data_IF_405024915537
#
_entry.id   IF_405024915537
#
_cell.length_a   1.000
_cell.length_b   1.000
_cell.length_c   1.000
_cell.angle_alpha   90.00
_cell.angle_beta   90.00
_cell.angle_gamma   90.00
#
_symmetry.space_group_name_H-M   'P 1'
#
loop_
_entity.id
_entity.type
_entity.pdbx_description
1 polymer ?
#
# COMPACT_ATOMS: atom_id res chain seq x y z
N UNK A 1 -16.32 6.09 4.85
CA UNK A 1 -15.75 5.13 4.07
C UNK A 1 -15.19 3.99 4.59
N UNK A 2 -13.58 4.17 5.26
CA UNK A 2 -13.22 3.14 5.51
C UNK A 2 -11.95 3.45 7.18
N UNK A 3 -11.72 2.81 8.10
CA UNK A 3 -10.57 3.42 9.04
C UNK A 3 -9.53 1.98 8.23
N UNK A 4 -8.32 2.68 8.65
CA UNK A 4 -6.73 2.29 8.21
C UNK A 4 -6.22 2.10 9.94
N UNK A 5 -6.29 1.04 10.38
CA UNK A 5 -5.10 0.57 11.44
C UNK A 5 -3.40 0.18 10.74
N UNK A 6 -2.64 1.24 10.59
CA UNK A 6 -1.44 0.68 9.81
C UNK A 6 -0.33 0.12 10.75
N UNK A 7 0.00 -0.53 10.94
CA UNK A 7 0.96 -1.45 11.83
C UNK A 7 2.35 -1.13 10.92
N UNK A 8 2.22 -1.47 9.53
CA UNK A 8 3.34 -1.27 8.71
C UNK A 8 3.48 -0.57 7.31
N UNK A 9 4.24 -0.42 6.81
CA UNK A 9 4.55 -0.07 5.05
C UNK A 9 5.64 -0.82 4.52
N UNK A 10 5.32 -0.82 2.73
CA UNK A 10 6.54 -1.48 2.25
C UNK A 10 7.93 -1.22 2.44
N UNK A 11 7.73 0.25 1.87
CA UNK A 11 9.90 0.92 2.20
C UNK A 11 10.24 0.99 3.21
N UNK A 12 9.47 0.78 4.72
CA UNK A 12 10.25 0.31 5.92
C UNK A 12 8.98 -0.02 6.97
N UNK A 13 9.00 -1.45 7.04
CA UNK A 13 8.11 -2.08 7.66
C UNK A 13 7.85 -2.47 9.22
N UNK A 14 9.41 -2.42 9.30
CA UNK A 14 9.39 -2.14 11.20
C UNK A 14 9.92 -0.99 11.92
N UNK A 15 9.27 -0.01 10.84
CA UNK A 15 9.65 1.24 11.44
C UNK A 15 8.84 2.13 11.30
N UNK A 16 8.26 3.16 12.39
CA UNK A 16 7.65 4.00 12.07
C UNK A 16 7.43 5.32 11.13
N UNK A 17 6.51 6.36 10.92
CA UNK A 17 6.80 7.48 10.01
C UNK A 17 7.93 8.46 10.88
N UNK A 18 8.39 9.23 9.09
CA UNK A 18 9.35 10.04 9.40
C UNK A 18 8.70 11.64 8.41
N UNK A 19 8.93 12.48 9.57
CA UNK A 19 8.83 13.97 8.92
C UNK A 19 10.10 14.21 9.29
N UNK A 20 10.88 14.75 8.53
CA UNK A 20 12.01 15.94 8.32
C UNK A 20 11.59 17.45 8.92
N UNK A 21 12.45 17.84 9.82
CA UNK A 21 12.18 19.12 10.39
C UNK A 21 11.67 20.01 9.23
N UNK A 22 12.68 20.26 8.29
CA UNK A 22 12.00 21.13 6.95
C UNK A 22 10.43 21.03 6.82
N UNK A 23 10.14 20.34 7.27
CA UNK A 23 8.92 19.40 6.59
C UNK A 23 8.11 20.33 7.16
N UNK A 24 7.96 20.28 8.72
CA UNK A 24 7.42 20.75 9.56
C UNK A 24 7.03 22.53 10.00
N UNK A 25 6.00 22.46 9.74
CA UNK A 25 5.29 23.93 9.42
C UNK A 25 4.79 24.36 10.80
N UNK A 26 4.36 25.85 11.08
CA UNK A 26 3.72 26.06 12.36
C UNK A 26 2.46 25.06 12.22
N UNK A 27 1.77 25.02 10.80
CA UNK A 27 0.20 24.61 10.65
C UNK A 27 0.66 23.01 10.98
N UNK A 28 0.92 22.54 10.58
CA UNK A 28 1.83 20.93 10.99
C UNK A 28 1.93 20.76 12.46
N UNK A 29 3.01 21.48 12.67
CA UNK A 29 3.56 21.92 14.21
C UNK A 29 1.55 21.60 15.07
N UNK A 30 1.29 22.82 14.91
CA UNK A 30 -0.28 22.65 15.67
C UNK A 30 -1.27 21.54 14.80
N UNK A 31 -1.34 21.31 13.95
CA UNK A 31 -2.34 19.90 13.74
C UNK A 31 -1.61 18.72 14.31
N UNK A 32 -0.44 18.42 14.64
CA UNK A 32 0.36 17.34 14.81
C UNK A 32 0.21 17.30 16.48
N UNK A 33 0.26 18.28 17.17
CA UNK A 33 0.40 18.60 18.60
C UNK A 33 2.21 18.06 19.04
N UNK A 34 3.20 19.17 18.04
CA UNK A 34 4.69 18.63 18.10
C UNK A 34 4.89 20.16 17.67
N UNK A 35 6.28 19.97 18.42
CA UNK A 35 7.22 21.29 18.44
C UNK A 35 7.69 21.71 16.58
N UNK A 36 7.61 22.73 16.61
CA UNK A 36 8.52 22.80 14.93
C UNK A 36 10.02 22.69 14.85
N UNK A 37 10.54 22.28 13.97
CA UNK A 37 11.80 22.50 13.45
C UNK A 37 12.52 21.21 14.50
N UNK A 38 11.80 20.21 14.51
CA UNK A 38 12.58 18.92 15.10
C UNK A 38 12.00 17.96 13.90
N UNK A 39 12.83 17.11 13.61
CA UNK A 39 12.40 15.63 13.06
C UNK A 39 11.21 14.81 13.92
N UNK A 40 10.05 14.52 12.94
CA UNK A 40 9.06 13.85 14.57
C UNK A 40 9.57 12.01 13.55
N UNK A 41 9.67 11.37 14.69
CA UNK A 41 9.79 9.95 14.33
C UNK A 41 8.81 9.29 15.15
N UNK A 42 7.72 8.89 14.58
CA UNK A 42 6.57 8.29 14.79
C UNK A 42 7.13 6.89 16.05
N UNK A 43 7.15 5.92 16.42
CA UNK A 43 7.03 4.68 17.22
C UNK A 43 6.88 4.01 16.21
N UNK A 44 7.76 2.50 16.55
CA UNK A 44 8.01 1.37 15.07
C UNK A 44 6.59 0.66 15.63
N UNK A 45 5.91 0.75 16.86
CA UNK A 45 4.86 0.27 16.94
C UNK A 45 3.79 1.29 17.45
N UNK A 46 2.48 0.73 18.08
CA UNK A 46 1.46 1.46 18.90
C UNK A 46 1.80 0.85 20.35
N UNK A 47 1.75 2.57 20.54
CA UNK A 47 1.81 2.23 22.40
C UNK A 47 1.01 1.76 23.39
N UNK A 48 -0.58 1.45 22.60
CA UNK A 48 -1.48 0.76 22.83
C UNK A 48 -2.11 -0.65 22.39
N UNK A 49 -1.15 -1.13 21.42
CA UNK A 49 -1.31 -2.52 20.92
C UNK A 49 -0.33 -3.06 21.14
N UNK A 50 -0.18 -4.35 22.01
CA UNK A 50 1.01 -5.26 22.33
C UNK A 50 0.90 -5.89 22.21
N UNK A 51 -0.40 -6.77 21.58
CA UNK A 51 -0.27 -8.48 21.07
C UNK A 51 -1.27 -8.01 20.45
N UNK A 52 -2.06 -9.24 19.80
CA UNK A 52 -3.77 -9.55 19.04
C UNK A 52 -4.42 -9.42 19.59
N UNK A 53 -4.81 -9.41 20.89
CA UNK A 53 -5.63 -8.87 21.16
C UNK A 53 -6.24 -7.43 22.07
N UNK A 54 -5.32 -6.87 22.03
CA UNK A 54 -5.02 -5.40 21.68
C UNK A 54 -6.07 -4.99 20.16
N UNK A 55 -5.05 -5.50 19.36
CA UNK A 55 -5.03 -4.92 18.18
C UNK A 55 -6.84 -5.64 17.97
N UNK A 56 -7.23 -6.70 17.90
CA UNK A 56 -8.45 -7.02 18.17
C UNK A 56 -9.18 -5.85 18.80
N UNK A 57 -9.36 -5.86 19.95
CA UNK A 57 -9.74 -4.56 21.03
C UNK A 57 -10.52 -3.21 20.27
N UNK A 58 -8.78 -2.77 19.65
CA UNK A 58 -9.09 -1.30 18.79
C UNK A 58 -9.80 -1.99 17.80
N UNK A 59 -9.58 -2.68 16.64
CA UNK A 59 -10.53 -2.75 15.34
C UNK A 59 -12.49 -2.67 16.09
N UNK A 60 -12.38 -3.74 16.86
CA UNK A 60 -13.91 -3.72 17.85
C UNK A 60 -14.32 -2.16 18.21
N UNK A 61 -13.46 -1.30 19.00
CA UNK A 61 -13.75 0.38 19.36
C UNK A 61 -13.97 0.48 18.01
N UNK A 62 -13.34 1.20 17.51
CA UNK A 62 -13.01 1.50 15.73
C UNK A 62 -13.92 1.60 15.07
N UNK A 63 -14.83 0.18 14.93
CA UNK A 63 -15.82 -0.06 14.45
C UNK A 63 -16.86 0.28 14.85
N UNK A 64 -17.14 0.41 16.97
CA UNK A 64 -18.19 0.61 17.47
C UNK A 64 -18.67 2.33 17.32
N UNK A 65 -16.94 3.25 17.35
CA UNK A 65 -17.81 4.39 17.61
C UNK A 65 -17.83 5.09 16.14
N UNK A 66 -17.74 4.43 15.21
CA UNK A 66 -17.45 4.75 13.33
C UNK A 66 -19.03 4.30 12.87
N UNK A 67 -19.84 3.81 13.93
CA UNK A 67 -21.18 3.01 13.34
C UNK A 67 -20.80 2.05 12.32
N UNK A 68 -19.69 0.83 12.48
CA UNK A 68 -19.88 0.25 11.02
C UNK A 68 -19.00 0.07 10.27
N UNK A 69 -18.12 1.57 9.96
CA UNK A 69 -16.83 1.41 8.93
C UNK A 69 -16.39 0.34 8.71
N UNK A 70 -15.83 -0.68 7.29
CA UNK A 70 -14.97 -1.22 7.06
C UNK A 70 -13.63 -1.01 8.36
N UNK A 71 -13.14 -1.78 9.02
CA UNK A 71 -11.29 -1.30 9.03
C UNK A 71 -10.41 -2.55 8.39
N UNK A 72 -9.30 -1.63 7.89
CA UNK A 72 -8.10 -2.37 7.17
C UNK A 72 -6.97 -2.71 8.81
N UNK A 73 -6.63 -3.29 8.67
CA UNK A 73 -4.94 -3.67 9.26
C UNK A 73 -4.22 -3.94 7.84
N UNK A 74 -3.19 -3.05 7.92
CA UNK A 74 -2.24 -2.66 7.01
C UNK A 74 -0.96 -3.10 7.41
N UNK A 75 -0.28 -3.63 6.70
CA UNK A 75 1.16 -4.39 7.51
C UNK A 75 1.71 -4.26 5.99
N UNK A 76 3.36 -4.12 6.34
CA UNK A 76 4.16 -4.16 5.50
C UNK A 76 4.67 -5.62 5.45
N UNK A 77 5.15 -5.90 3.95
CA UNK A 77 5.30 -7.36 4.17
C UNK A 77 6.83 -7.87 4.67
N UNK A 78 6.59 -8.24 6.10
CA UNK A 78 8.18 -8.80 6.78
C UNK A 78 8.40 -10.09 6.87
N UNK A 79 7.27 -10.72 7.45
CA UNK A 79 6.75 -11.98 7.31
C UNK A 79 5.39 -12.43 7.83
N UNK A 80 4.90 -11.89 6.35
CA UNK A 80 3.34 -12.18 6.05
C UNK A 80 2.89 -13.39 6.41
N UNK A 81 3.34 -14.69 6.50
CA UNK A 81 2.96 -16.25 6.91
C UNK A 81 2.56 -15.97 8.15
N UNK A 82 3.30 -15.20 8.95
CA UNK A 82 3.19 -15.19 11.00
C UNK A 82 2.35 -13.92 10.58
N UNK A 83 2.53 -12.71 10.43
CA UNK A 83 1.57 -11.86 10.51
C UNK A 83 -0.03 -11.77 10.06
N UNK A 84 -0.10 -12.78 8.96
CA UNK A 84 -1.38 -12.62 8.29
C UNK A 84 -2.47 -13.66 9.13
N UNK A 85 -2.16 -14.57 9.89
CA UNK A 85 -3.03 -15.06 11.29
C UNK A 85 -3.13 -14.23 12.11
N UNK A 86 -2.54 -13.19 12.86
CA UNK A 86 -2.78 -12.67 13.92
C UNK A 86 -3.51 -11.62 13.27
N UNK A 87 -3.32 -10.95 12.02
CA UNK A 87 -4.29 -10.13 11.53
C UNK A 87 -5.80 -10.56 11.23
N UNK A 88 -5.91 -11.98 10.52
CA UNK A 88 -7.21 -12.68 11.10
C UNK A 88 -8.02 -12.70 12.37
N UNK A 89 -7.01 -13.15 13.16
CA UNK A 89 -7.42 -13.24 14.71
C UNK A 89 -8.29 -11.63 15.29
N UNK A 90 -7.43 -10.86 14.94
CA UNK A 90 -7.63 -9.39 15.22
C UNK A 90 -9.13 -8.98 14.74
N UNK A 91 -9.60 -9.83 13.54
CA UNK A 91 -10.79 -9.25 12.75
C UNK A 91 -11.00 -8.34 12.30
N UNK A 92 -10.15 -7.44 11.32
CA UNK A 92 -10.25 -6.69 10.06
C UNK A 92 -11.63 -6.77 9.61
N UNK A 93 -11.93 -6.10 8.19
CA UNK A 93 -12.72 -6.40 7.30
C UNK A 93 -11.82 -6.69 6.03
N UNK A 94 -10.68 -5.87 6.17
CA UNK A 94 -9.62 -5.76 5.07
C UNK A 94 -8.13 -5.59 5.80
N UNK A 95 -7.12 -7.13 4.97
CA UNK A 95 -6.22 -6.99 5.48
C UNK A 95 -5.10 -6.69 3.99
N UNK A 96 -4.92 -5.63 4.49
CA UNK A 96 -4.08 -4.97 3.19
C UNK A 96 -2.58 -4.74 3.30
N UNK A 97 -2.26 -5.99 2.36
CA UNK A 97 -0.23 -6.06 2.31
C UNK A 97 0.66 -5.15 1.35
N UNK A 98 1.48 -4.88 1.96
CA UNK A 98 1.90 -3.41 1.04
C UNK A 98 3.73 -4.01 0.90
N UNK A 99 4.04 -4.42 -0.43
CA UNK A 99 5.33 -5.12 -0.48
C UNK A 99 6.26 -4.39 -0.40
N UNK A 100 7.52 -5.04 -0.53
CA UNK A 100 9.17 -4.10 -0.48
C UNK A 100 9.14 -2.67 -1.28
N UNK A 101 8.43 -3.25 -2.45
CA UNK A 101 8.45 -1.96 -3.65
C UNK A 101 7.48 -0.68 -3.20
N UNK A 102 7.09 -0.41 -1.91
CA UNK A 102 6.51 0.21 -1.77
C UNK A 102 6.94 1.73 -1.12
N UNK A 103 6.44 2.73 -1.74
CA UNK A 103 6.72 3.82 -1.38
C UNK A 103 7.07 4.57 -0.10
N UNK A 104 7.71 5.71 -0.34
CA UNK A 104 8.00 6.83 1.06
C UNK A 104 8.34 8.54 1.00
N UNK A 105 8.03 8.59 1.80
CA UNK A 105 8.43 10.53 1.41
C UNK A 105 9.81 10.35 2.10
N UNK A 106 10.30 9.71 3.03
CA UNK A 106 10.95 9.81 4.29
C UNK A 106 11.73 8.34 4.48
N UNK A 107 12.91 7.23 4.76
CA UNK A 107 13.00 6.72 5.29
C UNK A 107 14.81 6.42 5.34
N UNK A 108 15.00 5.63 6.19
CA UNK A 108 16.98 5.43 5.71
C UNK A 108 16.88 4.59 4.88
N UNK A 109 17.75 4.74 4.11
CA UNK A 109 18.35 3.78 2.61
C UNK A 109 18.50 2.52 2.95
N UNK A 110 19.04 1.84 3.95
CA UNK A 110 19.03 0.56 4.26
C UNK A 110 17.29 -0.52 4.03
N UNK A 111 16.62 0.46 5.03
CA UNK A 111 15.04 0.05 5.02
C UNK A 111 14.33 0.04 3.95
N UNK A 112 14.69 1.26 2.63
CA UNK A 112 14.08 1.34 1.25
C UNK A 112 14.88 -0.04 0.40
N UNK A 113 16.19 -0.07 0.72
CA UNK A 113 16.82 -1.36 0.07
C UNK A 113 17.03 -2.52 0.00
N UNK A 114 17.24 -3.05 1.56
CA UNK A 114 17.46 -4.51 1.93
C UNK A 114 16.40 -5.11 2.89
N UNK A 115 15.38 -4.37 2.95
CA UNK A 115 14.04 -5.13 3.58
C UNK A 115 12.77 -4.83 2.80
N UNK A 116 12.32 -5.74 3.52
CA UNK A 116 10.39 -6.19 2.62
C UNK A 116 10.56 -7.05 1.53
N UNK A 117 9.16 -8.15 1.63
CA UNK A 117 9.18 -9.09 0.79
C UNK A 117 8.37 -8.03 -0.88
N UNK A 118 9.26 -9.31 -1.73
CA UNK A 118 8.46 -8.88 -2.94
C UNK A 118 6.62 -8.77 -2.90
N UNK A 119 6.21 -7.91 -3.39
CA UNK A 119 4.66 -7.24 -3.69
C UNK A 119 4.26 -8.95 -4.18
N UNK A 120 4.49 -9.45 -5.65
CA UNK A 120 4.03 -10.62 -5.58
C UNK A 120 4.46 -12.18 -4.82
N UNK A 121 5.25 -12.28 -4.09
CA UNK A 121 5.64 -13.33 -3.10
C UNK A 121 4.56 -13.13 -2.19
N UNK A 122 4.95 -11.91 -1.57
CA UNK A 122 4.25 -11.61 -0.13
C UNK A 122 2.39 -12.05 -0.88
N UNK A 123 1.98 -11.27 -1.89
CA UNK A 123 0.28 -11.60 -2.18
C UNK A 123 0.20 -13.03 -2.12
N UNK A 124 0.75 -14.01 -3.04
CA UNK A 124 0.85 -14.99 -3.05
C UNK A 124 0.92 -15.85 -1.95
N UNK A 125 1.77 -15.44 -0.95
CA UNK A 125 2.12 -16.10 0.34
C UNK A 125 0.79 -15.45 1.62
N UNK A 126 0.37 -14.29 1.39
CA UNK A 126 -0.54 -13.84 2.27
C UNK A 126 -2.14 -14.33 1.61
N UNK A 127 -2.49 -14.54 0.58
CA UNK A 127 -3.64 -15.80 0.13
C UNK A 127 -3.59 -16.92 0.41
N UNK A 128 -2.43 -17.56 -0.06
CA UNK A 128 -2.58 -19.13 0.79
C UNK A 128 -2.78 -19.17 2.51
N UNK A 129 -2.34 -18.41 3.07
CA UNK A 129 -2.42 -18.10 4.36
C UNK A 129 -4.00 -18.06 4.88
N UNK A 130 -4.57 -17.20 4.08
CA UNK A 130 -6.18 -16.62 4.22
C UNK A 130 -6.76 -17.88 3.67
N UNK A 131 -6.61 -18.46 2.36
CA UNK A 131 -7.48 -20.02 2.38
C UNK A 131 -7.20 -21.05 3.23
N UNK A 132 -6.37 -21.44 3.67
CA UNK A 132 -5.91 -22.51 4.41
C UNK A 132 -6.41 -22.44 5.69
N UNK A 133 -6.90 -20.54 6.38
CA UNK A 133 -7.93 -20.43 7.51
C UNK A 133 -8.84 -19.98 7.03
N UNK A 134 -9.44 -20.73 5.81
CA UNK A 134 -11.16 -20.46 5.74
C UNK A 134 -11.25 -18.85 6.08
N UNK A 135 -10.08 -17.95 6.03
CA UNK A 135 -10.70 -16.53 6.18
C UNK A 135 -11.49 -15.50 5.23
N UNK A 136 -12.33 -14.46 5.63
CA UNK A 136 -13.39 -14.01 5.45
C UNK A 136 -12.71 -12.83 4.75
N UNK A 137 -11.76 -11.89 5.20
CA UNK A 137 -11.19 -11.26 4.72
C UNK A 137 -10.90 -10.58 3.07
N UNK A 138 -11.24 -9.38 3.17
CA UNK A 138 -10.31 -9.20 1.81
C UNK A 138 -9.41 -9.10 1.93
N UNK A 139 -8.12 -9.62 0.96
CA UNK A 139 -6.66 -9.01 0.62
C UNK A 139 -6.40 -8.29 -0.17
N UNK A 140 -6.02 -7.16 0.00
CA UNK A 140 -5.73 -5.72 -0.63
C UNK A 140 -4.04 -5.92 -1.08
N UNK A 141 -3.62 -5.50 -1.78
CA UNK A 141 -2.25 -5.55 -2.27
C UNK A 141 -1.54 -4.02 -2.69
N UNK A 142 -0.78 -3.66 -2.43
CA UNK A 142 -0.02 -3.03 -3.20
C UNK A 142 1.73 -2.94 -3.01
N UNK A 143 2.59 -1.85 -3.76
CA UNK A 143 3.90 -1.58 -3.34
C UNK A 143 4.23 -2.47 -4.83
N UNK A 144 4.91 -1.24 -5.93
CA UNK A 144 5.18 -1.35 -6.95
C UNK A 144 4.57 -1.99 -8.38
N UNK A 145 3.73 -1.94 -8.00
CA UNK A 145 2.49 -1.75 -8.85
C UNK A 145 1.85 -0.79 -10.14
N UNK A 146 1.44 -0.93 -10.97
CA UNK A 146 2.06 0.42 -11.89
C UNK A 146 1.11 0.82 -13.08
N UNK A 147 0.71 -0.15 -13.13
CA UNK A 147 -0.64 -0.33 -14.89
C UNK A 147 -1.38 -1.44 -14.45
N UNK A 148 -2.82 -0.71 -15.22
CA UNK A 148 -3.65 -2.50 -15.44
C UNK A 148 -3.38 -3.90 -15.30
N UNK A 149 -2.52 -3.62 -16.66
CA UNK A 149 -1.33 -4.71 -16.55
C UNK A 149 -0.91 -6.03 -15.00
N UNK A 150 -0.31 -5.21 -14.67
CA UNK A 150 0.35 -5.15 -12.93
C UNK A 150 -1.21 -5.94 -12.44
N UNK A 151 -2.08 -4.93 -12.29
CA UNK A 151 -3.23 -4.30 -11.40
C UNK A 151 -4.13 -6.19 -11.30
N UNK A 152 -4.34 -6.68 -13.34
CA UNK A 152 -5.26 -7.59 -13.50
C UNK A 152 -4.46 -8.70 -12.79
N UNK A 153 -3.31 -9.00 -13.12
CA UNK A 153 -2.00 -10.32 -12.62
C UNK A 153 -2.19 -10.27 -11.24
N UNK A 154 -2.01 -9.44 -10.08
CA UNK A 154 -2.56 -9.00 -8.98
C UNK A 154 -3.88 -9.73 -8.46
N UNK A 155 -4.69 -9.33 -8.94
CA UNK A 155 -6.29 -9.96 -9.39
C UNK A 155 -6.09 -11.67 -9.45
N UNK A 156 -5.92 -11.68 -10.74
CA UNK A 156 -5.52 -12.76 -10.69
C UNK A 156 -4.74 -13.96 -9.52
N UNK A 157 -3.96 -13.86 -9.58
CA UNK A 157 -3.01 -13.95 -8.22
C UNK A 157 -3.65 -14.60 -7.24
N UNK A 158 -5.00 -13.78 -6.61
CA UNK A 158 -5.87 -13.64 -5.41
C UNK A 158 -6.14 -12.62 -4.80
N UNK A 159 -5.78 -11.08 -5.31
CA UNK A 159 -6.03 -9.86 -4.67
C UNK A 159 -7.67 -10.12 -4.92
N UNK A 160 -8.22 -9.11 -3.71
CA UNK A 160 -9.41 -8.68 -4.21
C UNK A 160 -9.04 -7.16 -4.79
N UNK A 161 -8.43 -6.23 -3.81
CA UNK A 161 -8.06 -5.11 -4.52
C UNK A 161 -7.09 -4.93 -4.38
N UNK A 162 -6.18 -3.95 -5.54
CA UNK A 162 -4.97 -3.10 -5.79
C UNK A 162 -5.15 -1.79 -5.21
N UNK A 163 -4.27 -1.32 -4.39
CA UNK A 163 -3.57 0.20 -3.75
C UNK A 163 -2.62 0.41 -4.39
N UNK A 164 -2.46 1.67 -5.01
CA UNK A 164 -1.11 2.59 -5.16
C UNK A 164 -1.18 3.62 -4.57
N UNK A 165 0.34 4.70 -5.00
CA UNK A 165 0.42 5.70 -4.46
C UNK A 165 1.62 6.37 -5.60
N UNK A 166 2.66 5.85 -5.18
CA UNK A 166 3.94 6.40 -6.30
C UNK A 166 3.00 6.87 -8.35
N UNK A 167 2.46 5.77 -9.02
CA UNK A 167 1.70 5.32 -9.99
C UNK A 167 0.56 7.04 -10.25
N UNK A 168 0.05 7.68 -9.40
CA UNK A 168 -0.81 8.75 -8.65
C UNK A 168 0.39 9.79 -8.75
N UNK A 169 1.32 9.61 -7.95
CA UNK A 169 2.02 10.50 -7.69
C UNK A 169 2.81 11.33 -9.13
N UNK A 170 3.10 10.05 -10.21
CA UNK A 170 3.64 10.28 -11.25
C UNK A 170 2.49 10.70 -12.26
N UNK A 171 1.58 10.18 -12.32
CA UNK A 171 0.58 10.79 -12.88
C UNK A 171 0.34 12.13 -12.96
N UNK A 172 0.44 13.12 -11.89
CA UNK A 172 0.74 13.97 -11.02
C UNK A 172 1.99 15.25 -11.56
N UNK A 173 2.34 14.34 -12.29
CA UNK A 173 3.53 15.16 -12.86
C UNK A 173 4.85 14.94 -11.90
N UNK A 174 4.90 14.24 -10.72
CA UNK A 174 6.05 13.26 -10.36
C UNK A 174 7.05 12.94 -11.51
N UNK A 175 8.62 13.84 -11.25
CA UNK A 175 9.61 13.54 -12.19
C UNK A 175 10.27 12.61 -11.42
N UNK A 176 10.21 11.58 -10.49
CA UNK A 176 10.57 10.97 -9.33
C UNK A 176 12.24 10.79 -9.23
N UNK A 177 12.37 12.26 -8.64
CA UNK A 177 13.39 13.00 -8.43
C UNK A 177 14.08 12.55 -7.03
N UNK A 178 13.95 11.50 -6.11
CA UNK A 178 13.62 10.93 -4.92
C UNK A 178 14.09 12.12 -3.94
N UNK A 179 13.94 13.33 -4.12
CA UNK A 179 14.34 14.46 -3.02
C UNK A 179 13.00 14.80 -2.10
N UNK A 180 11.96 13.19 -1.81
CA UNK A 180 11.00 13.83 -1.26
C UNK A 180 11.12 14.11 0.58
N UNK A 181 12.07 13.42 0.86
CA UNK A 181 12.85 13.88 2.13
C UNK A 181 13.22 15.29 2.50
N UNK A 182 13.90 15.60 1.49
CA UNK A 182 14.26 17.26 1.67
C UNK A 182 13.36 18.35 1.59
N UNK A 183 11.93 17.96 1.10
CA UNK A 183 10.90 18.59 0.87
C UNK A 183 11.20 19.66 -0.19
N UNK A 184 12.10 19.82 -0.67
CA UNK A 184 11.52 20.51 -1.82
C UNK A 184 11.69 20.42 -3.70
N UNK A 185 10.78 19.37 -3.16
CA UNK A 185 10.12 19.20 -4.39
C UNK A 185 9.66 19.90 -5.26
N UNK A 186 10.52 19.96 -6.73
CA UNK A 186 10.37 20.94 -7.68
C UNK A 186 8.75 21.27 -8.75
N UNK A 187 8.07 20.43 -8.38
CA UNK A 187 6.88 19.79 -9.09
C UNK A 187 5.79 20.13 -8.11
N UNK A 188 5.65 20.80 -6.77
CA UNK A 188 5.15 20.67 -5.94
C UNK A 188 4.31 20.34 -4.90
N UNK A 189 4.89 18.96 -4.94
CA UNK A 189 3.65 17.70 -4.71
C UNK A 189 4.65 17.38 -3.37
N UNK A 190 5.80 16.95 -3.02
CA UNK A 190 5.98 16.35 -1.76
C UNK A 190 6.75 17.68 -1.26
N UNK A 191 6.50 18.78 -0.59
CA UNK A 191 6.77 19.98 -0.12
C UNK A 191 5.90 20.92 1.01
N UNK A 192 6.50 21.79 1.54
CA UNK A 192 5.68 22.68 2.52
C UNK A 192 6.01 24.11 1.82
N UNK A 193 7.36 24.27 1.03
CA UNK A 193 7.90 25.56 0.64
C UNK A 193 6.34 26.15 0.45
N UNK A 194 6.22 27.06 -0.08
CA UNK A 194 4.79 27.86 -0.28
C UNK A 194 5.30 28.35 -1.57
N UNK A 195 6.34 28.55 -2.20
CA UNK A 195 6.95 29.12 -3.57
C UNK A 195 6.94 27.86 -4.65
N UNK A 196 7.10 26.92 -4.17
CA UNK A 196 6.76 25.34 -5.05
C UNK A 196 5.47 24.88 -4.70
N UNK A 197 5.06 24.89 -3.79
CA UNK A 197 3.39 24.39 -3.87
C UNK A 197 2.65 24.94 -4.80
N UNK A 198 2.72 26.36 -5.11
CA UNK A 198 1.84 27.12 -6.14
C UNK A 198 2.70 26.42 -7.51
N UNK A 199 3.93 25.77 -7.83
CA UNK A 199 3.66 24.74 -9.16
C UNK A 199 2.98 23.80 -9.50
N UNK A 200 2.23 23.37 -8.73
CA UNK A 200 1.36 22.43 -8.66
C UNK A 200 0.48 22.61 -9.17
N UNK A 201 -0.10 22.53 -10.67
CA UNK A 201 -1.08 22.58 -11.17
C UNK A 201 -2.69 21.66 -10.75
N UNK A 202 -3.63 22.19 -9.76
CA UNK A 202 -4.23 21.06 -9.17
C UNK A 202 -5.30 20.50 -9.98
N UNK A 203 -5.78 21.59 -10.77
CA UNK A 203 -6.48 21.11 -11.97
C UNK A 203 -5.99 20.19 -13.03
N UNK A 204 -4.99 20.51 -13.82
CA UNK A 204 -4.68 19.45 -14.42
C UNK A 204 -3.83 18.25 -13.83
N UNK A 205 -3.32 18.20 -12.05
CA UNK A 205 -2.87 16.76 -11.85
C UNK A 205 -3.92 16.29 -11.48
N UNK A 206 -5.38 16.53 -11.17
CA UNK A 206 -6.90 15.93 -10.92
C UNK A 206 -7.44 15.36 -12.12
N UNK A 207 -7.27 15.57 -13.16
CA UNK A 207 -7.79 15.26 -14.49
C UNK A 207 -6.44 14.10 -15.14
N UNK A 208 -5.11 14.22 -14.78
CA UNK A 208 -4.18 13.72 -14.92
C UNK A 208 -4.18 12.29 -14.16
N UNK A 209 -4.77 11.98 -13.11
CA UNK A 209 -5.00 10.75 -12.17
C UNK A 209 -6.03 10.12 -12.94
N UNK A 210 -6.92 11.29 -12.85
CA UNK A 210 -8.61 10.74 -13.51
C UNK A 210 -8.47 9.64 -14.63
N UNK A 211 -7.54 10.50 -15.88
CA UNK A 211 -7.08 9.69 -17.30
C UNK A 211 -6.33 8.48 -16.51
N UNK A 212 -5.41 8.74 -16.15
CA UNK A 212 -4.42 7.01 -15.30
C UNK A 212 -5.26 5.97 -14.94
N UNK A 213 -6.41 6.69 -14.22
CA UNK A 213 -6.93 5.79 -13.13
C UNK A 213 -8.12 5.08 -14.59
N UNK A 214 -8.62 5.78 -15.16
CA UNK A 214 -9.65 5.53 -16.33
C UNK A 214 -8.29 4.42 -17.31
N UNK A 215 -7.84 4.66 -17.79
CA UNK A 215 -7.02 3.93 -18.59
C UNK A 215 -6.23 2.54 -18.02
N UNK A 216 -6.18 2.44 -16.45
CA UNK A 216 -5.96 1.23 -16.30
C UNK A 216 -6.88 0.61 -15.91
N UNK A 217 -8.03 1.30 -15.94
CA UNK A 217 -9.22 0.59 -16.05
C UNK A 217 -9.67 -0.24 -17.13
N UNK A 218 -9.35 0.67 -17.85
CA UNK A 218 -9.71 -0.15 -19.72
C UNK A 218 -8.29 -1.35 -20.05
N UNK A 219 -7.17 -0.63 -19.60
CA UNK A 219 -6.15 -2.22 -19.39
C UNK A 219 -7.04 -3.51 -18.98
N UNK A 220 -7.52 -3.24 -17.60
CA UNK A 220 -8.19 -4.64 -17.06
C UNK A 220 -9.12 -5.41 -17.74
N UNK A 221 -9.94 -4.40 -18.07
CA UNK A 221 -11.00 -5.09 -18.60
C UNK A 221 -10.88 -5.47 -20.21
N UNK A 222 -10.00 -5.01 -20.82
CA UNK A 222 -9.35 -5.53 -21.90
C UNK A 222 -8.74 -6.81 -21.66
N UNK A 223 -7.83 -6.82 -20.68
CA UNK A 223 -6.99 -8.33 -19.94
C UNK A 223 -8.23 -9.66 -19.83
N UNK A 224 -9.35 -9.25 -18.69
CA UNK A 224 -10.94 -9.76 -18.62
C UNK A 224 -11.50 -10.12 -19.62
N UNK A 225 -11.28 -9.27 -21.18
CA UNK A 225 -12.41 -10.02 -21.86
C UNK A 225 -11.39 -10.87 -22.95
N UNK A 226 -10.03 -10.82 -22.63
CA UNK A 226 -9.04 -11.62 -23.93
C UNK A 226 -9.32 -13.08 -23.04
N UNK A 227 -9.57 -13.18 -21.73
CA UNK A 227 -9.22 -14.47 -21.04
C UNK A 227 -10.99 -14.66 -20.95
N UNK A 228 -11.77 -14.34 -21.66
CA UNK A 228 -13.53 -15.04 -21.65
C UNK A 228 -14.07 -14.65 -20.46
N UNK A 229 -13.72 -13.17 -19.51
CA UNK A 229 -14.26 -13.04 -18.28
C UNK A 229 -15.36 -11.93 -18.34
N UNK A 230 -15.79 -11.43 -17.95
CA UNK A 230 -17.02 -10.37 -17.70
C UNK A 230 -17.22 -9.90 -16.15
N UNK A 231 -16.10 -10.88 -15.39
CA UNK A 231 -15.74 -9.98 -13.83
C UNK A 231 -14.08 -10.59 -13.54
N UNK A 232 -13.40 -9.00 -13.32
CA UNK A 232 -12.40 -8.89 -13.01
C UNK A 232 -11.94 -10.12 -11.59
N UNK A 233 -12.61 -10.23 -10.56
CA UNK A 233 -13.08 -10.95 -9.68
C UNK A 233 -12.53 -13.11 -10.43
N UNK A 234 -13.05 -12.54 -11.27
CA UNK A 234 -13.09 -14.58 -12.00
C UNK A 234 -11.76 -14.67 -12.74
N UNK A 235 -10.99 -13.39 -12.92
CA UNK A 235 -9.49 -13.70 -13.41
C UNK A 235 -8.53 -14.83 -11.89
N UNK A 236 -7.66 -15.86 -13.04
CA UNK A 236 -7.41 -16.47 -11.98
C UNK A 236 -5.96 -16.35 -12.43
N UNK A 237 -5.13 -17.50 -11.26
CA UNK A 237 -4.14 -17.78 -11.71
C UNK A 237 -3.85 -19.00 -12.52
N UNK A 238 -4.79 -19.51 -13.10
CA UNK A 238 -4.37 -20.90 -14.12
C UNK A 238 -4.57 -20.31 -15.75
N UNK A 239 -4.91 -18.98 -15.78
CA UNK A 239 -4.29 -18.26 -16.81
C UNK A 239 -3.26 -17.45 -17.27
N UNK A 240 -2.56 -17.32 -16.19
CA UNK A 240 -0.99 -16.92 -16.09
C UNK A 240 -0.31 -17.85 -16.86
N UNK A 241 1.16 -17.75 -16.86
CA UNK A 241 2.46 -18.45 -17.03
C UNK A 241 3.54 -17.67 -16.24
N UNK A 242 3.97 -18.64 -15.96
CA UNK A 242 5.96 -18.29 -15.16
C UNK A 242 6.64 -18.31 -16.47
N UNK A 243 7.56 -16.89 -16.69
CA UNK A 243 8.38 -16.83 -17.67
C UNK A 243 9.74 -17.97 -16.58
N UNK A 244 10.12 -18.51 -15.81
CA UNK A 244 10.77 -19.05 -15.18
C UNK A 244 10.44 -19.91 -14.29
N UNK A 245 11.33 -21.06 -13.52
CA UNK A 245 11.38 -21.71 -12.98
C UNK A 245 10.79 -21.37 -11.27
N UNK A 246 11.93 -20.22 -11.63
CA UNK A 246 12.07 -19.67 -9.67
C UNK A 246 10.42 -18.96 -9.74
N UNK A 247 9.62 -18.28 -10.57
CA UNK A 247 8.36 -17.43 -10.60
C UNK A 247 7.46 -18.34 -10.78
N UNK A 248 7.49 -19.82 -10.71
CA UNK A 248 6.40 -20.67 -10.80
C UNK A 248 6.73 -21.67 -9.46
N UNK A 249 8.05 -21.66 -9.09
CA UNK A 249 7.93 -22.29 -7.68
C UNK A 249 7.46 -21.19 -6.71
N UNK A 250 7.30 -19.80 -7.00
CA UNK A 250 7.17 -19.10 -6.01
C UNK A 250 5.67 -18.28 -6.25
N UNK A 251 5.06 -18.27 -7.12
CA UNK A 251 3.37 -17.77 -7.16
C UNK A 251 2.85 -19.01 -7.43
N UNK A 252 3.43 -20.49 -7.31
CA UNK A 252 2.43 -21.68 -7.85
C UNK A 252 1.85 -21.13 -9.52
N UNK A 253 2.41 -20.59 -10.25
CA UNK A 253 1.68 -20.72 -11.42
C UNK A 253 2.34 -21.37 -12.22
N UNK A 254 1.76 -22.19 -13.34
CA UNK A 254 2.11 -22.66 -14.41
C UNK A 254 3.48 -22.60 -15.04
N UNK A 255 4.82 -22.83 -15.23
CA UNK A 255 5.99 -22.62 -16.49
C UNK A 255 5.26 -22.35 -18.41
N UNK A 256 5.52 -21.38 -18.41
CA UNK A 256 5.43 -22.08 -20.24
C UNK A 256 6.14 -23.47 -20.88
#
# INVERSE_FOLDING_TARGET
DVIEIKIGQGAKPGQGGLLPKEKVTDEIAEIRKVEKGKDIHSPAYHPDIKDVADLKKKVDWLREITGGVPIIVKLGAGDVEADVPLAVKAGPDIIAIDGGQGGTGAAPEIMLDEFGIPTISALVKARKVLDELGARQELWIGGGLTKGADFAKALALGADAVFCGTPFLIAMGCLYCRLCYLGKCPLGIATQDPELRKKLDVEKASQDIAAYIKNSTEEIKIAAAALGQDNIHNLNKGRLRALNPEIAQITGVSLI
#
